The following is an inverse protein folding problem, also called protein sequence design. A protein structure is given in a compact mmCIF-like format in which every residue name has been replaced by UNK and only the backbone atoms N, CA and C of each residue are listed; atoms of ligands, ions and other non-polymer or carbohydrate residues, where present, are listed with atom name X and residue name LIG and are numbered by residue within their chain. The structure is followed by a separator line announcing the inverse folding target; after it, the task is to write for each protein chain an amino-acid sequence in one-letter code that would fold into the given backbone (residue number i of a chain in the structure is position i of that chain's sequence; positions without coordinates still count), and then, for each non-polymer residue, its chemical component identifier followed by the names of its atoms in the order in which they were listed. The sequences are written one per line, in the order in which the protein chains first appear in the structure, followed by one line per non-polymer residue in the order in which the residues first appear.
data_IF_349258121441
#
_entry.id   IF_349258121441
#
_cell.length_a   1.000
_cell.length_b   1.000
_cell.length_c   1.000
_cell.angle_alpha   90.00
_cell.angle_beta   90.00
_cell.angle_gamma   90.00
#
_symmetry.space_group_name_H-M   'P 1'
#
loop_
_entity.id
_entity.type
_entity.pdbx_description
1 polymer ?
#
# COMPACT_ATOMS: atom_id res chain seq x y z
N UNK A 1 23.66 22.42 -15.12
CA UNK A 1 22.48 22.99 -15.57
C UNK A 1 21.37 21.41 -14.80
N UNK A 2 21.76 20.54 -14.79
CA UNK A 2 21.51 18.94 -14.24
C UNK A 2 21.40 18.38 -13.60
N UNK A 3 21.56 19.04 -12.02
CA UNK A 3 21.39 18.11 -11.06
C UNK A 3 20.50 18.56 -9.98
N UNK A 4 19.80 19.68 -10.03
CA UNK A 4 19.03 19.74 -8.73
C UNK A 4 17.27 19.89 -8.85
N UNK A 5 16.98 19.29 -10.35
CA UNK A 5 15.72 18.43 -10.25
C UNK A 5 15.57 17.06 -9.38
N UNK A 6 16.76 16.64 -9.26
CA UNK A 6 16.58 15.32 -8.90
C UNK A 6 16.23 14.90 -7.59
N UNK A 7 16.41 15.74 -6.05
CA UNK A 7 16.23 15.54 -4.88
C UNK A 7 14.56 15.76 -4.25
N UNK A 8 13.63 16.40 -4.98
CA UNK A 8 12.31 15.88 -5.19
C UNK A 8 11.75 14.93 -5.35
N UNK A 9 12.45 14.59 -6.70
CA UNK A 9 11.73 14.02 -7.77
C UNK A 9 12.45 12.24 -7.72
N UNK A 10 13.27 12.06 -6.64
CA UNK A 10 13.93 10.51 -7.08
C UNK A 10 13.36 10.13 -5.22
N UNK A 11 13.09 10.60 -4.77
CA UNK A 11 12.19 10.24 -3.32
C UNK A 11 10.68 10.53 -2.99
N UNK A 12 9.90 10.92 -3.73
CA UNK A 12 8.57 11.84 -3.93
C UNK A 12 8.36 12.56 -2.74
N UNK A 13 9.57 13.05 -1.54
CA UNK A 13 8.85 13.31 -0.26
C UNK A 13 9.58 14.69 -0.14
N UNK A 14 8.83 15.16 0.61
CA UNK A 14 9.71 16.69 1.02
C UNK A 14 10.25 16.59 2.55
N UNK A 15 11.23 17.31 2.62
CA UNK A 15 12.02 17.20 3.95
C UNK A 15 10.87 17.76 5.13
N UNK A 16 11.30 16.69 5.97
CA UNK A 16 10.87 16.56 7.32
C UNK A 16 10.00 17.68 7.89
N UNK A 17 11.17 18.70 8.33
CA UNK A 17 11.07 20.10 8.91
C UNK A 17 10.10 21.04 7.30
N UNK A 18 10.58 21.37 6.26
CA UNK A 18 9.74 22.04 4.88
C UNK A 18 7.95 20.94 5.54
N UNK A 19 7.73 20.02 5.60
CA UNK A 19 6.70 19.02 5.66
C UNK A 19 5.48 19.31 7.43
N UNK A 20 6.26 19.49 8.50
CA UNK A 20 5.93 20.25 9.55
C UNK A 20 5.34 21.51 9.47
N UNK A 21 6.05 22.39 8.74
CA UNK A 21 5.81 23.96 8.35
C UNK A 21 4.43 23.70 7.80
N UNK A 22 4.23 22.84 6.69
CA UNK A 22 3.26 23.16 5.97
C UNK A 22 1.99 22.29 6.46
N UNK A 23 1.96 21.62 7.63
CA UNK A 23 0.82 21.07 8.62
C UNK A 23 0.71 22.06 9.51
N UNK A 24 1.39 23.03 9.98
CA UNK A 24 0.86 24.16 10.86
C UNK A 24 -0.15 24.95 10.27
N UNK A 25 -0.06 25.30 9.03
CA UNK A 25 -1.00 26.29 8.47
C UNK A 25 -2.24 25.66 8.80
N UNK A 26 -3.25 26.24 9.02
CA UNK A 26 -5.07 25.14 8.85
C UNK A 26 -5.66 25.92 7.77
N UNK A 27 -5.05 26.89 7.53
CA UNK A 27 -6.40 27.70 6.65
C UNK A 27 -5.40 27.94 5.64
N UNK A 28 -6.38 28.24 4.35
CA UNK A 28 -5.67 28.69 2.84
C UNK A 28 -4.76 30.22 3.03
N UNK A 29 -3.76 30.24 2.97
CA UNK A 29 -2.81 31.16 2.83
C UNK A 29 -2.20 31.49 1.42
N UNK A 30 -2.22 32.76 0.91
CA UNK A 30 -2.21 32.93 -0.32
C UNK A 30 -0.70 33.67 -0.64
N UNK A 31 0.26 33.94 -1.17
CA UNK A 31 1.15 35.07 -1.57
C UNK A 31 2.31 34.62 -0.50
N UNK A 32 2.58 33.68 0.04
CA UNK A 32 3.36 33.72 1.08
C UNK A 32 4.96 33.91 0.44
N UNK A 33 5.34 35.30 0.90
CA UNK A 33 7.18 35.28 0.25
C UNK A 33 7.92 34.38 1.56
N UNK A 34 8.50 32.62 0.50
CA UNK A 34 9.32 32.21 1.30
C UNK A 34 10.37 33.27 0.98
N UNK A 35 11.45 33.50 2.34
CA UNK A 35 12.41 34.37 2.55
C UNK A 35 13.16 33.83 1.04
N UNK A 36 14.37 35.15 0.46
CA UNK A 36 14.84 34.44 -0.35
C UNK A 36 16.20 33.73 -0.12
N UNK A 37 15.91 33.56 1.41
CA UNK A 37 17.48 32.71 1.80
C UNK A 37 17.01 31.30 2.06
N UNK A 38 16.17 30.55 1.63
CA UNK A 38 15.95 29.25 1.93
C UNK A 38 14.49 28.45 0.93
N UNK A 39 15.05 28.25 -0.50
CA UNK A 39 14.22 27.42 -1.56
C UNK A 39 13.40 26.35 -0.79
N UNK A 40 12.41 26.39 -0.91
CA UNK A 40 11.31 25.38 -0.23
C UNK A 40 12.55 23.62 -1.03
N UNK A 41 13.13 23.44 -1.94
CA UNK A 41 13.87 22.59 -2.85
C UNK A 41 15.42 22.49 -2.07
N UNK A 42 15.99 23.46 -1.85
CA UNK A 42 17.69 23.76 -0.87
C UNK A 42 17.34 24.73 -0.02
N UNK A 43 18.10 24.24 0.94
CA UNK A 43 18.40 25.47 1.85
C UNK A 43 20.34 26.15 1.90
N UNK A 44 20.44 25.45 1.14
CA UNK A 44 21.47 25.75 1.03
C UNK A 44 22.71 27.09 0.09
N UNK A 45 21.22 27.54 -1.05
CA UNK A 45 21.79 28.72 -1.79
C UNK A 45 20.99 29.38 -1.98
N UNK A 46 21.28 31.06 -2.06
CA UNK A 46 20.51 32.32 -2.44
C UNK A 46 19.49 31.76 -3.86
N UNK A 47 18.03 32.13 -3.19
CA UNK A 47 17.21 31.76 -4.63
C UNK A 47 17.35 32.55 -5.62
N UNK A 48 17.56 31.95 -6.91
CA UNK A 48 18.02 32.40 -8.22
C UNK A 48 16.84 33.05 -8.77
N UNK A 49 15.41 32.76 -7.78
CA UNK A 49 14.44 33.74 -8.47
C UNK A 49 13.25 34.42 -7.51
N UNK A 50 13.86 35.73 -7.73
CA UNK A 50 13.33 37.09 -7.02
C UNK A 50 11.94 36.44 -7.44
N UNK A 51 10.68 37.15 -6.74
CA UNK A 51 9.13 36.91 -7.09
C UNK A 51 8.54 35.63 -7.53
N UNK A 52 8.47 34.50 -6.51
CA UNK A 52 8.18 33.74 -6.32
C UNK A 52 7.06 34.12 -5.17
N UNK A 53 5.42 33.66 -5.97
CA UNK A 53 4.39 33.70 -5.08
C UNK A 53 3.88 32.34 -5.15
N UNK A 54 4.00 31.67 -3.68
CA UNK A 54 2.99 30.44 -3.06
C UNK A 54 1.59 30.25 -2.39
N UNK A 55 0.83 29.62 -2.55
CA UNK A 55 -0.09 29.62 -1.53
C UNK A 55 -0.31 28.04 -1.32
N UNK A 56 -0.14 28.10 -0.07
CA UNK A 56 -0.12 26.89 0.41
C UNK A 56 -1.99 26.31 1.58
N UNK A 57 -2.56 25.55 0.65
CA UNK A 57 -3.72 24.83 0.61
C UNK A 57 -4.16 23.58 1.84
N UNK A 58 -4.30 23.78 2.79
CA UNK A 58 -5.13 22.65 3.70
C UNK A 58 -5.68 21.66 2.80
N UNK A 59 -5.61 20.44 2.84
CA UNK A 59 -6.55 19.14 2.36
C UNK A 59 -6.80 18.79 3.49
N UNK A 60 -8.54 18.79 3.37
CA UNK A 60 -9.29 18.51 4.81
C UNK A 60 -10.30 17.44 4.24
N UNK A 61 -10.59 16.12 5.29
CA UNK A 61 -11.56 15.33 4.70
C UNK A 61 -11.92 14.56 5.84
N UNK A 62 -13.03 14.14 6.12
CA UNK A 62 -13.86 13.34 7.00
C UNK A 62 -13.63 13.67 8.45
N UNK A 63 -13.28 15.16 8.47
CA UNK A 63 -13.07 15.54 9.89
C UNK A 63 -11.45 16.20 10.72
N UNK A 64 -10.57 15.34 9.61
CA UNK A 64 -8.88 15.26 9.42
C UNK A 64 -8.32 15.89 8.49
N UNK A 65 -7.45 16.73 9.07
CA UNK A 65 -6.44 16.93 7.97
C UNK A 65 -5.35 16.10 7.28
N UNK A 66 -5.48 15.64 5.80
CA UNK A 66 -5.31 15.04 5.34
C UNK A 66 -3.79 15.12 4.61
N UNK A 67 -3.40 16.29 4.27
CA UNK A 67 -1.91 16.81 3.26
C UNK A 67 -2.48 18.07 3.02
N UNK A 68 -1.53 18.87 2.55
CA UNK A 68 -1.07 20.53 1.90
C UNK A 68 -1.20 20.44 0.62
N UNK A 69 -2.21 20.96 -0.22
CA UNK A 69 -2.10 21.30 -1.61
C UNK A 69 -1.27 22.59 -1.56
N UNK A 70 0.10 22.88 -2.37
CA UNK A 70 1.07 24.01 -2.44
C UNK A 70 1.00 24.05 -3.84
N UNK A 71 0.89 25.58 -4.17
CA UNK A 71 0.91 25.87 -5.33
C UNK A 71 1.93 27.29 -5.60
N UNK A 72 2.91 26.75 -6.65
CA UNK A 72 4.22 28.05 -6.72
C UNK A 72 3.84 28.67 -7.96
N UNK A 73 3.76 29.81 -7.99
CA UNK A 73 3.90 30.49 -9.38
C UNK A 73 4.69 31.53 -9.63
N UNK A 74 5.38 32.01 -10.68
CA UNK A 74 6.53 33.08 -10.85
C UNK A 74 5.79 34.28 -11.52
N UNK A 75 6.10 35.86 -11.02
CA UNK A 75 5.31 36.72 -11.74
C UNK A 75 4.03 37.58 -11.38
N UNK A 76 3.11 36.50 -10.65
CA UNK A 76 1.66 36.88 -10.48
C UNK A 76 1.43 36.16 -9.05
N UNK A 77 0.54 37.10 -8.36
CA UNK A 77 0.19 36.72 -6.88
C UNK A 77 -0.94 36.28 -7.47
N UNK A 78 -1.31 35.01 -6.16
CA UNK A 78 -2.35 34.40 -6.59
C UNK A 78 -3.80 35.86 -6.28
N UNK A 79 -4.89 35.65 -6.53
CA UNK A 79 -6.04 36.15 -6.48
C UNK A 79 -6.99 35.73 -5.65
N UNK A 80 -8.78 35.89 -5.47
CA UNK A 80 -9.40 35.53 -5.00
C UNK A 80 -9.46 34.48 -6.03
N UNK A 81 -9.74 34.17 -7.45
CA UNK A 81 -9.86 33.06 -8.32
C UNK A 81 -9.34 32.42 -8.16
N UNK A 82 -8.44 32.17 -7.85
CA UNK A 82 -7.08 31.20 -7.72
C UNK A 82 -7.52 30.33 -6.36
N UNK A 83 -7.70 31.05 -5.49
CA UNK A 83 -7.37 30.52 -4.40
C UNK A 83 -9.06 29.85 -4.22
N UNK A 84 -10.24 29.76 -5.00
CA UNK A 84 -11.47 29.54 -4.89
C UNK A 84 -11.27 27.82 -5.94
N UNK A 85 -10.54 27.98 -6.90
CA UNK A 85 -10.31 26.91 -7.52
C UNK A 85 -9.10 26.29 -6.65
N UNK A 86 -7.99 26.63 -6.11
CA UNK A 86 -7.37 25.73 -5.08
C UNK A 86 -8.27 24.87 -3.94
N UNK A 87 -8.65 26.09 -3.23
CA UNK A 87 -9.47 25.22 -2.50
C UNK A 87 -10.79 24.14 -2.71
N UNK A 88 -11.02 24.14 -3.95
CA UNK A 88 -12.20 23.40 -4.54
C UNK A 88 -11.38 21.91 -4.95
N UNK A 89 -10.10 22.67 -5.62
CA UNK A 89 -9.39 21.24 -5.98
C UNK A 89 -8.36 20.89 -4.75
N UNK A 90 -8.43 21.10 -3.54
CA UNK A 90 -8.00 20.15 -2.48
C UNK A 90 -8.90 19.43 -1.80
N UNK A 91 -10.28 20.09 -2.12
CA UNK A 91 -11.20 19.16 -1.74
C UNK A 91 -11.42 18.05 -2.46
N UNK A 92 -11.69 18.05 -3.54
CA UNK A 92 -12.09 17.17 -4.33
C UNK A 92 -10.45 16.15 -4.48
N UNK A 93 -9.46 16.57 -4.09
CA UNK A 93 -8.08 15.62 -3.47
C UNK A 93 -8.57 15.02 -2.12
N UNK A 94 -8.99 15.73 -1.83
CA UNK A 94 -9.35 15.06 -0.45
C UNK A 94 -9.99 14.07 -0.36
N UNK A 95 -11.06 14.01 -0.96
CA UNK A 95 -12.22 12.65 -1.34
C UNK A 95 -11.41 11.93 -1.88
N UNK A 96 -10.73 12.28 -3.03
CA UNK A 96 -10.08 11.12 -3.45
C UNK A 96 -8.97 10.32 -2.50
N UNK A 97 -8.31 10.98 -1.38
CA UNK A 97 -7.48 10.42 -0.58
C UNK A 97 -7.97 9.52 -0.37
N UNK A 98 -9.31 10.14 0.74
CA UNK A 98 -10.43 9.52 1.37
C UNK A 98 -10.83 7.77 0.68
N UNK A 99 -11.35 7.90 -0.52
CA UNK A 99 -11.64 7.14 -1.19
C UNK A 99 -10.63 5.64 -1.65
N UNK A 100 -9.46 6.14 -1.93
CA UNK A 100 -8.38 5.09 -2.28
C UNK A 100 -7.88 4.44 -0.69
N UNK A 101 -8.02 5.40 0.51
CA UNK A 101 -7.70 4.52 1.81
C UNK A 101 -9.08 3.87 1.80
N UNK A 102 -10.15 3.66 1.74
CA UNK A 102 -11.17 2.81 1.61
C UNK A 102 -11.33 1.57 0.76
N UNK A 103 -10.56 1.82 -0.36
CA UNK A 103 -10.94 0.90 -1.55
C UNK A 103 -9.49 0.26 -0.93
N UNK A 104 -8.42 0.26 -0.09
CA UNK A 104 -7.81 -0.53 0.09
C UNK A 104 -7.66 -0.95 1.37
N UNK A 105 -8.79 -0.55 2.05
CA UNK A 105 -9.57 -1.54 3.55
C UNK A 105 -10.00 -2.60 2.85
N UNK A 106 -11.10 -2.17 2.15
CA UNK A 106 -11.90 -2.88 1.20
C UNK A 106 -11.06 -4.17 0.33
N UNK A 107 -9.94 -4.11 0.09
CA UNK A 107 -9.48 -5.16 -0.53
C UNK A 107 -8.65 -5.84 0.53
N UNK A 108 -7.89 -5.39 1.47
CA UNK A 108 -7.80 -5.82 2.80
C UNK A 108 -8.80 -7.09 3.18
N UNK A 109 -10.06 -6.14 3.57
CA UNK A 109 -10.97 -7.46 4.13
C UNK A 109 -11.57 -8.46 3.45
N UNK A 110 -12.06 -8.14 2.17
CA UNK A 110 -11.44 -9.08 0.84
C UNK A 110 -11.24 -10.60 1.34
N UNK A 111 -9.48 -9.92 1.21
CA UNK A 111 -8.63 -10.76 0.91
C UNK A 111 -8.59 -11.76 1.95
N UNK A 112 -8.58 -11.16 3.06
CA UNK A 112 -8.75 -12.21 4.78
C UNK A 112 -10.16 -13.09 4.62
N UNK A 113 -11.33 -12.41 3.70
CA UNK A 113 -12.63 -13.19 4.06
C UNK A 113 -12.54 -14.37 3.24
N UNK A 114 -12.01 -14.09 1.86
CA UNK A 114 -11.61 -15.40 1.20
C UNK A 114 -10.97 -16.60 1.58
N UNK A 115 -10.03 -15.74 2.76
CA UNK A 115 -9.35 -17.00 3.28
C UNK A 115 -9.77 -17.58 4.27
N UNK A 116 -10.44 -16.70 4.93
CA UNK A 116 -11.14 -17.52 6.36
C UNK A 116 -12.42 -18.40 5.72
N UNK A 117 -13.20 -17.68 4.71
CA UNK A 117 -14.14 -18.83 4.32
C UNK A 117 -14.11 -19.96 4.05
N UNK A 118 -11.95 -20.04 2.65
CA UNK A 118 -12.02 -21.21 2.82
C UNK A 118 -10.91 -22.34 3.92
N UNK A 119 -10.69 -21.77 4.75
CA UNK A 119 -10.09 -22.20 5.91
C UNK A 119 -11.68 -23.05 6.59
N UNK A 120 -12.58 -22.38 6.29
CA UNK A 120 -14.00 -23.04 7.31
C UNK A 120 -14.45 -24.55 6.47
N UNK A 121 -13.91 -24.18 4.73
CA UNK A 121 -14.56 -25.61 4.08
C UNK A 121 -13.28 -26.78 4.78
N UNK A 122 -12.62 -26.55 4.87
CA UNK A 122 -11.27 -27.70 5.66
C UNK A 122 -12.07 -28.52 6.86
N UNK A 123 -11.68 -29.45 6.46
CA UNK A 123 -11.36 -30.46 7.67
C UNK A 123 -10.65 -30.19 8.49
N UNK A 124 -10.20 -30.78 9.70
CA UNK A 124 -9.24 -30.56 10.70
C UNK A 124 -7.98 -31.60 9.78
N UNK A 125 -8.01 -32.04 9.60
CA UNK A 125 -6.96 -33.27 9.03
C UNK A 125 -6.19 -32.57 7.76
N UNK A 126 -7.21 -31.94 6.65
CA UNK A 126 -6.80 -31.11 5.96
C UNK A 126 -6.72 -29.48 6.43
N UNK A 127 -6.68 -29.10 7.65
CA UNK A 127 -6.34 -27.81 8.09
C UNK A 127 -4.69 -28.48 8.41
N UNK A 128 -4.89 -29.37 8.99
CA UNK A 128 -3.15 -29.73 9.60
C UNK A 128 -2.23 -29.85 8.29
N UNK A 129 -3.09 -30.50 7.49
CA UNK A 129 -2.28 -30.76 6.10
C UNK A 129 -1.60 -29.68 5.09
N UNK A 130 -2.50 -28.63 5.45
CA UNK A 130 -2.08 -27.37 4.76
C UNK A 130 -1.23 -26.45 5.39
N UNK A 131 -0.91 -26.50 6.83
CA UNK A 131 -0.72 -26.00 7.73
C UNK A 131 1.52 -26.60 7.42
N UNK A 132 1.33 -27.91 7.74
CA UNK A 132 2.46 -28.84 7.22
C UNK A 132 3.39 -28.02 5.35
N UNK A 133 2.64 -28.32 4.61
CA UNK A 133 2.54 -27.99 3.16
C UNK A 133 3.29 -26.35 3.37
N UNK A 134 2.38 -25.46 3.83
CA UNK A 134 2.93 -24.00 3.90
C UNK A 134 4.16 -24.33 5.02
N UNK A 135 4.79 -24.55 5.32
CA UNK A 135 5.94 -24.95 5.96
C UNK A 135 7.20 -25.08 5.47
N UNK A 136 7.06 -25.77 4.49
CA UNK A 136 7.79 -26.88 3.58
C UNK A 136 7.90 -25.79 2.39
N UNK A 137 7.61 -24.81 2.13
CA UNK A 137 7.10 -23.62 1.01
C UNK A 137 8.22 -22.78 1.63
N UNK A 138 9.47 -22.16 0.55
CA UNK A 138 10.83 -21.40 0.46
C UNK A 138 9.76 -20.27 0.74
N UNK A 139 9.08 -19.57 1.28
CA UNK A 139 8.53 -18.05 1.06
C UNK A 139 6.81 -18.26 0.50
N UNK A 140 6.37 -17.70 -0.61
CA UNK A 140 5.17 -17.81 -1.56
C UNK A 140 5.08 -18.69 -2.17
N UNK A 141 6.21 -19.33 -2.53
CA UNK A 141 5.79 -20.49 -3.84
C UNK A 141 6.48 -21.69 -3.57
N UNK A 142 6.82 -22.58 -4.46
CA UNK A 142 7.39 -23.87 -3.98
C UNK A 142 7.22 -24.98 -4.58
N UNK A 143 8.13 -26.55 -4.49
CA UNK A 143 7.37 -27.40 -5.38
C UNK A 143 7.88 -28.13 -4.10
N UNK A 144 5.96 -28.96 -4.37
CA UNK A 144 5.82 -29.95 -3.04
C UNK A 144 5.66 -31.83 -3.31
N UNK A 145 6.22 -32.31 -2.80
CA UNK A 145 6.12 -33.67 -2.70
C UNK A 145 5.10 -34.35 -2.11
N UNK A 146 3.41 -34.26 -1.96
CA UNK A 146 2.82 -35.04 -1.37
C UNK A 146 3.26 -36.24 -1.23
N UNK A 147 3.78 -37.18 -1.44
CA UNK A 147 4.22 -38.74 -0.61
C UNK A 147 4.86 -38.06 0.53
N UNK A 148 6.05 -36.92 0.19
CA UNK A 148 7.06 -36.88 1.17
C UNK A 148 6.46 -36.32 2.29
N UNK A 149 5.30 -35.18 2.05
CA UNK A 149 4.13 -34.48 3.25
C UNK A 149 3.98 -35.55 4.07
N UNK A 150 2.82 -36.84 3.48
CA UNK A 150 1.85 -37.79 3.91
C UNK A 150 2.81 -38.41 4.97
N UNK A 151 3.88 -39.13 4.74
CA UNK A 151 4.92 -40.02 5.65
C UNK A 151 5.16 -39.10 6.75
N UNK A 152 5.35 -37.93 6.44
CA UNK A 152 5.87 -37.47 7.64
C UNK A 152 5.18 -36.88 8.78
N UNK A 153 4.15 -36.67 8.04
CA UNK A 153 2.94 -35.56 8.83
C UNK A 153 1.79 -37.20 9.26
N UNK A 154 2.29 -38.33 8.55
CA UNK A 154 1.21 -39.53 9.01
C UNK A 154 -0.26 -39.29 8.87
N UNK A 155 -0.54 -38.37 7.45
CA UNK A 155 -1.89 -38.37 6.83
C UNK A 155 -1.99 -39.12 5.58
N UNK A 156 -2.84 -39.35 4.63
CA UNK A 156 -3.29 -39.92 3.69
C UNK A 156 -2.68 -38.88 2.24
N UNK A 157 -2.27 -39.20 1.43
CA UNK A 157 -1.98 -38.06 0.27
C UNK A 157 -3.48 -37.78 -0.02
N UNK A 158 -4.42 -38.62 -0.39
CA UNK A 158 -5.87 -37.64 -0.88
C UNK A 158 -6.13 -36.52 0.28
N UNK A 159 -5.82 -36.69 2.20
CA UNK A 159 -6.10 -35.50 2.63
C UNK A 159 -5.05 -33.89 1.88
N UNK A 160 -4.35 -34.07 1.62
CA UNK A 160 -3.31 -33.38 1.07
C UNK A 160 -3.67 -32.84 -0.56
N UNK A 161 -3.87 -33.44 -1.44
CA UNK A 161 -4.32 -33.70 -2.23
C UNK A 161 -6.07 -32.84 -2.51
N UNK A 162 -7.10 -33.03 -1.43
CA UNK A 162 -8.25 -32.45 -1.52
C UNK A 162 -8.25 -31.22 -0.58
N UNK A 163 -7.25 -30.61 0.36
CA UNK A 163 -6.88 -29.58 0.92
C UNK A 163 -6.33 -28.69 0.07
N UNK A 164 -5.52 -29.16 -0.99
CA UNK A 164 -4.68 -27.82 -2.06
C UNK A 164 -6.13 -27.54 -3.02
N UNK A 165 -6.82 -28.73 -3.60
CA UNK A 165 -8.11 -28.67 -4.27
C UNK A 165 -8.84 -27.67 -3.93
N UNK A 166 -9.09 -27.57 -2.30
CA UNK A 166 -10.15 -26.26 -2.06
C UNK A 166 -9.58 -25.32 -1.92
N UNK A 167 -8.31 -25.06 -1.14
CA UNK A 167 -7.63 -23.83 -1.85
C UNK A 167 -7.93 -23.29 -3.10
N UNK A 168 -7.00 -23.78 -4.43
CA UNK A 168 -7.08 -23.43 -5.82
C UNK A 168 -8.66 -23.20 -6.28
N UNK A 169 -9.28 -23.81 -5.41
CA UNK A 169 -10.72 -23.68 -6.28
C UNK A 169 -11.16 -22.25 -5.48
N UNK A 170 -10.78 -21.91 -4.43
CA UNK A 170 -11.34 -20.13 -3.26
C UNK A 170 -9.99 -19.42 -4.49
N UNK A 171 -9.39 -19.41 -4.89
CA UNK A 171 -8.02 -18.83 -5.77
C UNK A 171 -7.12 -17.83 -4.74
N UNK A 172 -7.11 -19.18 -3.52
CA UNK A 172 -6.31 -19.05 -2.96
C UNK A 172 -4.44 -19.32 -2.98
N UNK A 173 -4.27 -20.22 -4.21
CA UNK A 173 -2.88 -20.71 -4.51
C UNK A 173 -3.41 -21.56 -5.80
N UNK A 174 -2.12 -21.24 -6.29
CA UNK A 174 -2.09 -21.85 -8.16
C UNK A 174 -1.40 -23.25 -7.93
N UNK A 175 -2.14 -24.55 -8.26
CA UNK A 175 -0.80 -25.86 -8.51
C UNK A 175 -0.63 -25.86 -9.74
N UNK A 176 0.59 -26.32 -10.40
CA UNK A 176 0.95 -26.90 -11.34
C UNK A 176 1.61 -28.17 -10.94
N UNK A 177 1.03 -29.19 -11.70
CA UNK A 177 1.08 -30.67 -11.59
C UNK A 177 2.82 -31.06 -12.98
N UNK A 178 3.42 -31.35 -12.21
CA UNK A 178 4.81 -31.65 -12.86
C UNK A 178 5.12 -32.86 -12.72
N UNK A 179 4.14 -33.80 -12.48
CA UNK A 179 4.05 -35.29 -12.08
C UNK A 179 5.06 -35.96 -11.48
N UNK A 180 6.13 -37.00 -11.58
CA UNK A 180 6.95 -37.64 -10.85
C UNK A 180 7.81 -36.39 -10.01
N UNK A 181 7.80 -35.25 -10.26
CA UNK A 181 8.56 -34.10 -9.52
C UNK A 181 8.20 -33.80 -8.35
N UNK A 182 6.33 -33.88 -8.30
CA UNK A 182 6.43 -33.39 -7.74
C UNK A 182 4.87 -32.43 -8.01
N UNK A 183 4.28 -31.48 -7.33
CA UNK A 183 3.63 -30.30 -7.95
C UNK A 183 4.00 -29.05 -7.12
N UNK A 184 4.24 -28.00 -8.47
CA UNK A 184 4.16 -26.38 -7.99
C UNK A 184 3.54 -25.62 -7.48
N UNK A 185 3.45 -25.15 -6.38
CA UNK A 185 2.37 -24.21 -5.38
C UNK A 185 2.69 -22.91 -5.19
N UNK A 186 1.75 -21.83 -6.00
CA UNK A 186 1.98 -20.72 -5.65
C UNK A 186 1.43 -19.88 -4.78
N UNK A 187 0.93 -19.11 -3.56
CA UNK A 187 0.28 -18.38 -2.79
C UNK A 187 0.00 -17.22 -3.42
N UNK A 188 -1.47 -17.06 -3.74
CA UNK A 188 -1.98 -15.79 -4.45
C UNK A 188 -2.35 -15.29 -3.72
N UNK A 189 -2.88 -15.54 -2.17
CA UNK A 189 -3.52 -14.24 -1.33
C UNK A 189 -2.18 -14.59 -0.02
N UNK A 190 -1.70 -13.05 0.32
CA UNK A 190 -0.82 -12.98 0.38
C UNK A 190 -1.35 -12.98 2.47
N UNK A 191 -2.53 -12.94 2.64
CA UNK A 191 -3.34 -13.28 4.10
C UNK A 191 -3.63 -14.46 4.53
N UNK A 192 -3.15 -15.65 4.00
CA UNK A 192 -2.81 -16.85 3.96
C UNK A 192 -2.40 -17.49 5.22
N UNK A 193 -1.04 -17.05 5.32
CA UNK A 193 -0.48 -17.26 6.57
C UNK A 193 -0.86 -17.21 7.74
N UNK A 194 -0.94 -15.56 7.81
CA UNK A 194 -1.86 -14.62 8.67
C UNK A 194 -3.06 -15.30 9.73
N UNK A 195 -4.08 -15.39 8.81
CA UNK A 195 -5.09 -16.13 9.25
C UNK A 195 -4.57 -17.55 9.34
N UNK A 196 -4.25 -18.43 8.90
CA UNK A 196 -4.00 -19.59 9.29
C UNK A 196 -3.66 -19.72 10.64
N UNK A 197 -2.07 -18.86 11.05
CA UNK A 197 -1.70 -18.92 12.21
C UNK A 197 -2.86 -18.44 13.59
N UNK A 198 -3.47 -17.70 13.29
CA UNK A 198 -4.85 -17.42 14.38
C UNK A 198 -6.00 -18.41 14.73
N UNK A 199 -6.02 -19.61 13.44
CA UNK A 199 -7.04 -20.40 13.89
C UNK A 199 -6.48 -21.32 14.67
N UNK A 200 -4.90 -21.42 14.72
CA UNK A 200 -4.26 -22.14 15.76
C UNK A 200 -4.04 -21.61 17.10
N UNK A 201 -4.29 -20.61 17.19
CA UNK A 201 -3.81 -19.71 18.58
C UNK A 201 -4.82 -19.60 19.52
#
# INVERSE_FOLDING_TARGET
RQYHNHILLDERRFLKQYNDMLLDHNESVANIDLEPTKCVLDNEKDCIYPNSYTAIIPINGGGERLGTLVLARFDSEFGDEDLILAEYSATVVGMEIIRSKSDEIEEEARKKAVVQLALGTLSFSELEAVDHILQELDGTEGLLVASKVADRVGITRSVIVNALRKFESAGIIESRSLGMKGTYIKVLNDKLLDELKKVRS
#
